data_IF_086154276364
#
_entry.id   IF_086154276364
#
_cell.length_a   1.000
_cell.length_b   1.000
_cell.length_c   1.000
_cell.angle_alpha   90.00
_cell.angle_beta   90.00
_cell.angle_gamma   90.00
#
_symmetry.space_group_name_H-M   'P 1'
#
loop_
_entity.id
_entity.type
_entity.pdbx_description
1 polymer ?
#
# COMPACT_ATOMS: atom_id res chain seq x y z
N UNK A 1 -2.60 61.53 5.75
CA UNK A 1 -1.58 60.98 5.39
C UNK A 1 -1.50 61.11 3.35
N UNK A 2 -0.38 61.96 3.45
CA UNK A 2 -0.43 62.10 2.28
C UNK A 2 -0.48 61.69 0.81
N UNK A 3 -1.78 61.44 -0.10
CA UNK A 3 -2.15 61.60 -1.65
C UNK A 3 -1.31 61.18 -1.94
N UNK A 4 -0.16 62.34 -1.70
CA UNK A 4 0.51 62.25 -3.11
C UNK A 4 2.07 60.75 -2.59
N UNK A 5 1.89 60.56 -1.69
CA UNK A 5 2.91 59.26 -1.12
C UNK A 5 2.16 57.34 -1.79
N UNK A 6 0.68 57.50 -1.25
CA UNK A 6 0.23 56.60 -1.75
C UNK A 6 -0.04 56.56 -3.35
N UNK A 7 -0.15 57.65 -4.01
CA UNK A 7 -0.27 57.85 -5.78
C UNK A 7 1.51 56.95 -5.48
N UNK A 8 2.67 57.52 -5.28
CA UNK A 8 4.13 57.16 -5.83
C UNK A 8 3.85 55.50 -5.49
N UNK A 9 3.05 55.15 -4.32
CA UNK A 9 3.89 53.54 -3.81
C UNK A 9 2.65 52.48 -5.10
N UNK A 10 1.49 53.14 -5.52
CA UNK A 10 0.88 52.14 -5.81
C UNK A 10 0.78 52.08 -7.56
N UNK A 11 1.37 53.61 -8.04
CA UNK A 11 1.79 53.70 -9.37
C UNK A 11 2.97 53.01 -9.64
N UNK A 12 3.94 53.49 -8.65
CA UNK A 12 5.52 52.91 -8.77
C UNK A 12 6.29 51.66 -8.27
N UNK A 13 5.61 51.72 -7.42
CA UNK A 13 6.29 50.72 -6.22
C UNK A 13 5.64 49.85 -6.45
N UNK A 14 4.70 49.19 -6.43
CA UNK A 14 3.83 48.45 -7.07
C UNK A 14 3.88 47.40 -8.12
N UNK A 15 4.27 48.23 -9.30
CA UNK A 15 4.39 47.64 -9.97
C UNK A 15 5.71 47.19 -10.72
N UNK A 16 6.89 48.31 -10.29
CA UNK A 16 8.13 47.39 -10.02
C UNK A 16 8.25 46.19 -9.06
N UNK A 17 7.96 46.23 -8.19
CA UNK A 17 7.92 44.89 -7.32
C UNK A 17 7.54 43.68 -7.98
N UNK A 18 6.13 44.10 -8.88
CA UNK A 18 5.63 42.84 -9.68
C UNK A 18 6.71 42.61 -10.89
N UNK A 19 7.36 43.51 -11.34
CA UNK A 19 8.06 43.62 -12.51
C UNK A 19 9.41 42.92 -12.12
N UNK A 20 9.79 42.95 -10.53
CA UNK A 20 11.17 42.17 -9.59
C UNK A 20 10.86 40.71 -9.67
N UNK A 21 8.97 40.50 -9.25
CA UNK A 21 8.78 39.19 -9.04
C UNK A 21 8.45 38.21 -10.82
N UNK A 22 8.43 38.66 -11.37
CA UNK A 22 7.84 38.18 -12.62
C UNK A 22 9.54 38.20 -13.05
N UNK A 23 10.69 38.76 -13.34
CA UNK A 23 11.86 38.40 -13.96
C UNK A 23 12.90 37.44 -12.79
N UNK A 24 12.25 37.54 -11.53
CA UNK A 24 12.82 36.78 -10.42
C UNK A 24 12.09 35.44 -10.51
N UNK A 25 10.55 35.07 -10.88
CA UNK A 25 10.14 34.15 -11.57
C UNK A 25 10.82 33.18 -12.84
N UNK A 26 10.99 34.44 -13.80
CA UNK A 26 11.86 33.59 -14.79
C UNK A 26 13.07 33.28 -14.80
N UNK A 27 14.05 33.91 -14.17
CA UNK A 27 15.46 34.38 -13.99
C UNK A 27 15.56 33.21 -13.06
N UNK A 28 14.96 32.54 -11.97
CA UNK A 28 14.94 31.12 -10.85
C UNK A 28 14.60 30.14 -12.13
N UNK A 29 16.10 30.02 -12.32
CA UNK A 29 16.46 29.12 -13.59
C UNK A 29 16.09 28.04 -12.43
N UNK A 30 14.91 26.91 -12.96
CA UNK A 30 14.97 25.84 -12.13
C UNK A 30 15.72 25.05 -11.99
N UNK A 31 16.49 25.23 -10.78
CA UNK A 31 17.90 23.98 -10.81
C UNK A 31 16.85 22.27 -10.70
N UNK A 32 17.26 21.96 -12.20
CA UNK A 32 17.42 20.76 -12.50
C UNK A 32 17.79 19.73 -11.64
N UNK A 33 17.56 19.55 -10.39
CA UNK A 33 17.93 18.08 -9.71
C UNK A 33 18.39 17.68 -10.69
N UNK A 34 19.97 17.60 -10.87
CA UNK A 34 20.63 16.11 -11.09
C UNK A 34 20.38 15.16 -11.02
N UNK A 35 19.08 14.32 -11.86
CA UNK A 35 18.75 12.82 -11.37
C UNK A 35 19.96 12.41 -11.62
N UNK A 36 20.16 11.20 -10.74
CA UNK A 36 21.45 9.91 -10.98
C UNK A 36 21.18 9.17 -11.93
N UNK A 37 21.89 9.04 -12.70
CA UNK A 37 21.88 8.11 -14.30
C UNK A 37 21.35 6.58 -14.12
N UNK A 38 21.20 6.16 -12.56
CA UNK A 38 20.30 5.05 -12.60
C UNK A 38 19.09 5.10 -12.88
N UNK A 39 18.56 6.46 -12.43
CA UNK A 39 17.08 6.50 -13.21
C UNK A 39 16.98 6.98 -14.70
N UNK A 40 17.97 6.47 -14.93
CA UNK A 40 18.00 7.36 -16.91
C UNK A 40 18.12 5.58 -17.47
N UNK A 41 16.88 5.02 -17.88
CA UNK A 41 17.42 3.52 -18.78
C UNK A 41 17.22 3.62 -19.95
N UNK A 42 18.53 3.59 -21.02
CA UNK A 42 19.08 3.19 -21.99
C UNK A 42 18.29 1.94 -22.71
N UNK A 43 17.57 1.87 -23.92
CA UNK A 43 17.03 1.25 -24.40
C UNK A 43 18.04 0.92 -25.99
N UNK A 44 18.42 -0.28 -26.45
CA UNK A 44 19.31 -0.39 -27.84
C UNK A 44 18.25 -0.64 -28.67
N UNK A 45 17.66 -0.04 -30.12
CA UNK A 45 17.20 -0.06 -30.66
C UNK A 45 18.13 -0.43 -32.07
N UNK A 46 16.84 -1.12 -32.84
CA UNK A 46 17.91 -1.56 -34.37
C UNK A 46 18.25 -0.85 -34.82
N UNK A 47 17.71 0.60 -35.34
CA UNK A 47 18.52 2.19 -35.30
C UNK A 47 18.37 2.97 -34.39
N UNK A 48 19.64 3.73 -33.37
CA UNK A 48 19.91 4.45 -32.67
C UNK A 48 19.33 3.96 -31.16
N UNK A 49 19.18 4.92 -30.30
CA UNK A 49 18.57 4.53 -28.79
C UNK A 49 17.71 5.42 -28.22
N UNK A 50 17.06 4.70 -27.24
CA UNK A 50 16.13 5.47 -26.80
C UNK A 50 16.15 5.53 -25.32
N UNK A 51 16.06 6.37 -24.34
CA UNK A 51 15.99 6.56 -23.57
C UNK A 51 15.10 7.17 -22.35
N UNK A 52 14.79 6.60 -21.50
CA UNK A 52 13.59 6.94 -20.37
C UNK A 52 14.79 8.03 -19.69
N UNK A 53 14.00 9.03 -19.58
CA UNK A 53 14.96 10.41 -18.63
C UNK A 53 14.98 9.98 -17.41
N UNK A 54 13.35 9.41 -16.86
CA UNK A 54 13.18 9.42 -15.07
C UNK A 54 12.54 8.47 -15.28
N UNK A 55 12.91 7.46 -14.56
CA UNK A 55 12.30 6.56 -13.85
C UNK A 55 11.08 6.90 -12.82
N UNK A 56 11.51 7.76 -11.93
CA UNK A 56 11.02 7.80 -10.70
C UNK A 56 9.36 8.43 -11.08
N UNK A 57 8.97 8.47 -12.79
CA UNK A 57 7.63 9.44 -12.87
C UNK A 57 6.93 8.49 -13.01
N UNK A 58 7.37 7.00 -13.03
CA UNK A 58 6.83 5.98 -13.68
C UNK A 58 6.81 5.64 -14.80
N UNK A 59 6.58 3.92 -15.73
CA UNK A 59 6.93 4.32 -16.85
C UNK A 59 5.49 3.14 -17.06
N UNK A 60 4.06 3.81 -17.98
CA UNK A 60 3.60 2.69 -19.09
C UNK A 60 3.39 2.18 -19.77
N UNK A 61 3.15 0.81 -19.95
CA UNK A 61 3.55 0.23 -21.28
C UNK A 61 2.66 -0.99 -21.84
N UNK A 62 2.13 -0.30 -23.00
CA UNK A 62 0.61 -0.52 -23.44
C UNK A 62 0.96 -1.07 -25.01
N UNK A 63 0.43 -2.31 -25.33
CA UNK A 63 0.50 -3.11 -26.57
C UNK A 63 -0.37 -4.38 -26.50
N UNK A 64 -0.59 -4.53 -27.96
CA UNK A 64 -1.47 -5.67 -28.05
C UNK A 64 -0.85 -6.71 -27.44
N UNK A 65 -1.49 -8.33 -27.76
CA UNK A 65 -1.15 -9.32 -27.25
C UNK A 65 0.00 -10.05 -28.42
N UNK A 66 1.45 -10.16 -27.89
CA UNK A 66 2.24 -10.86 -29.19
C UNK A 66 2.98 -9.47 -29.63
N UNK A 67 2.62 -8.27 -29.11
CA UNK A 67 3.43 -7.41 -29.49
C UNK A 67 5.18 -7.19 -28.84
N UNK A 68 5.72 -8.19 -28.38
CA UNK A 68 7.12 -8.58 -27.74
C UNK A 68 7.08 -7.35 -26.34
N UNK A 69 6.06 -6.77 -25.94
CA UNK A 69 6.34 -6.10 -24.30
C UNK A 69 7.07 -6.78 -23.76
N UNK A 70 7.02 -8.02 -23.35
CA UNK A 70 8.31 -8.96 -22.23
C UNK A 70 9.52 -8.60 -22.59
N UNK A 71 10.00 -9.17 -23.97
CA UNK A 71 11.28 -9.28 -24.52
C UNK A 71 11.79 -8.03 -24.78
N UNK A 72 10.94 -6.68 -25.43
CA UNK A 72 11.84 -5.26 -25.72
C UNK A 72 11.29 -4.44 -24.54
N UNK A 73 10.39 -4.62 -24.03
CA UNK A 73 10.51 -3.80 -22.64
C UNK A 73 11.10 -4.57 -21.26
N UNK A 74 10.54 -5.37 -20.67
CA UNK A 74 10.33 -5.39 -19.83
C UNK A 74 11.31 -6.61 -19.04
N UNK A 75 12.65 -7.12 -20.47
CA UNK A 75 13.50 -7.76 -19.99
C UNK A 75 14.57 -6.63 -19.93
N UNK A 76 14.35 -5.73 -20.41
CA UNK A 76 15.10 -4.14 -20.52
C UNK A 76 15.54 -3.83 -19.38
N UNK A 77 14.50 -3.91 -18.90
CA UNK A 77 14.03 -2.85 -17.14
C UNK A 77 15.04 -4.06 -16.21
N UNK A 78 14.47 -5.66 -16.30
CA UNK A 78 15.06 -6.27 -15.52
C UNK A 78 16.46 -6.19 -15.73
N UNK A 79 17.04 -6.16 -16.98
CA UNK A 79 18.40 -5.93 -16.87
C UNK A 79 18.89 -4.82 -16.18
N UNK A 80 18.31 -3.49 -16.01
CA UNK A 80 18.56 -2.43 -15.80
C UNK A 80 18.28 -1.91 -14.13
N UNK A 81 17.46 -2.99 -13.61
CA UNK A 81 17.44 -3.06 -11.91
C UNK A 81 18.56 -3.46 -11.58
N UNK A 82 18.52 -4.86 -11.90
CA UNK A 82 19.35 -5.63 -11.49
C UNK A 82 20.96 -5.13 -11.46
N UNK A 83 21.41 -4.73 -12.65
CA UNK A 83 22.70 -3.74 -12.95
C UNK A 83 22.91 -2.75 -11.73
N UNK A 84 21.83 -2.24 -11.18
CA UNK A 84 21.58 -0.74 -10.34
C UNK A 84 21.00 -0.97 -9.06
N UNK A 85 21.21 -2.76 -9.08
CA UNK A 85 20.73 -3.48 -7.74
C UNK A 85 18.98 -2.82 -6.53
N UNK A 86 18.41 -2.47 -7.73
CA UNK A 86 16.67 -1.90 -7.68
C UNK A 86 16.40 -2.65 -6.56
N UNK A 87 15.44 -2.63 -5.49
CA UNK A 87 14.68 -3.34 -4.69
C UNK A 87 12.99 -2.68 -5.88
N UNK A 88 12.39 -4.01 -5.35
CA UNK A 88 10.93 -4.33 -5.82
C UNK A 88 10.36 -5.05 -5.43
N UNK A 89 8.80 -5.48 -6.01
CA UNK A 89 8.07 -6.19 -5.79
C UNK A 89 7.77 -6.31 -7.14
N UNK A 90 7.68 -7.95 -7.91
CA UNK A 90 7.27 -8.18 -9.56
C UNK A 90 5.78 -8.37 -9.50
N UNK A 91 5.00 -8.02 -9.60
CA UNK A 91 3.40 -8.83 -10.05
C UNK A 91 3.40 -9.36 -10.58
N UNK A 92 3.70 -11.02 -11.28
CA UNK A 92 3.51 -11.44 -12.09
C UNK A 92 2.42 -12.31 -11.95
N UNK A 93 1.05 -11.17 -13.13
CA UNK A 93 -0.15 -12.41 -13.36
C UNK A 93 -0.64 -13.78 -14.16
N UNK A 94 0.74 -14.02 -15.20
CA UNK A 94 0.63 -14.55 -15.67
C UNK A 94 1.63 -16.11 -15.79
N UNK A 95 1.43 -16.49 -14.58
CA UNK A 95 2.38 -17.51 -13.94
C UNK A 95 3.66 -17.96 -13.94
N UNK A 96 4.41 -17.12 -13.69
CA UNK A 96 5.88 -17.20 -13.83
C UNK A 96 6.53 -16.28 -15.63
N UNK A 97 5.85 -16.40 -15.93
CA UNK A 97 6.43 -15.48 -17.12
C UNK A 97 7.50 -14.03 -17.10
N UNK A 98 6.88 -13.75 -15.97
CA UNK A 98 8.07 -12.93 -15.79
C UNK A 98 9.18 -12.98 -14.68
N UNK A 99 8.91 -14.29 -13.93
CA UNK A 99 9.54 -14.31 -12.65
C UNK A 99 10.90 -15.43 -13.23
N UNK A 100 10.47 -16.26 -14.21
CA UNK A 100 11.62 -16.93 -15.08
C UNK A 100 12.68 -16.29 -15.64
N UNK A 101 12.30 -15.21 -15.90
CA UNK A 101 13.16 -14.19 -16.35
C UNK A 101 13.97 -13.59 -15.68
N UNK A 102 13.45 -13.04 -14.42
CA UNK A 102 13.78 -12.28 -14.11
C UNK A 102 14.69 -12.79 -12.86
N UNK A 103 14.58 -14.19 -12.22
CA UNK A 103 15.06 -14.53 -11.46
C UNK A 103 17.06 -15.08 -11.47
N UNK A 104 16.78 -15.80 -12.56
CA UNK A 104 18.36 -15.95 -13.38
C UNK A 104 19.16 -15.08 -13.28
N UNK A 105 18.56 -13.39 -13.36
CA UNK A 105 19.14 -12.11 -13.46
C UNK A 105 19.42 -11.91 -12.78
N UNK A 106 18.93 -11.71 -11.14
CA UNK A 106 18.90 -11.04 -10.39
C UNK A 106 19.80 -12.28 -9.32
N UNK A 107 19.36 -13.29 -9.57
CA UNK A 107 20.71 -14.47 -8.96
C UNK A 107 22.17 -14.33 -9.34
N UNK A 108 22.38 -14.05 -10.33
CA UNK A 108 23.87 -13.94 -11.33
C UNK A 108 24.45 -12.18 -10.68
N UNK A 109 23.70 -11.61 -10.04
CA UNK A 109 24.30 -10.55 -9.45
C UNK A 109 24.36 -10.61 -7.90
N UNK A 110 23.76 -12.15 -7.55
CA UNK A 110 23.86 -11.92 -6.00
C UNK A 110 22.99 -11.38 -5.27
N UNK A 111 21.92 -10.89 -6.04
CA UNK A 111 20.36 -10.27 -5.30
C UNK A 111 19.59 -10.78 -5.03
N UNK A 112 19.07 -11.27 -3.24
CA UNK A 112 18.14 -11.91 -2.55
C UNK A 112 16.88 -11.67 -3.86
N UNK A 113 16.29 -12.93 -3.85
CA UNK A 113 14.99 -12.97 -4.72
C UNK A 113 14.04 -13.83 -4.31
N UNK A 114 12.84 -13.37 -3.80
CA UNK A 114 11.74 -14.01 -3.23
C UNK A 114 10.24 -14.49 -3.81
N UNK A 115 10.11 -15.49 -4.34
CA UNK A 115 8.87 -15.75 -4.40
C UNK A 115 7.66 -16.20 -3.85
N UNK A 116 6.81 -15.43 -3.74
CA UNK A 116 5.36 -15.99 -2.96
C UNK A 116 4.26 -16.14 -4.68
N UNK A 117 4.12 -17.21 -4.15
CA UNK A 117 2.99 -18.46 -5.22
C UNK A 117 1.97 -18.78 -4.17
N UNK A 118 0.40 -18.99 -4.61
CA UNK A 118 -0.09 -19.83 -3.97
C UNK A 118 -0.10 -21.56 -4.05
N UNK A 119 0.15 -21.70 -5.57
CA UNK A 119 0.10 -23.47 -6.07
C UNK A 119 1.31 -23.96 -5.35
N UNK A 120 2.58 -23.43 -5.50
CA UNK A 120 3.57 -24.20 -5.02
C UNK A 120 4.26 -23.13 -3.75
N UNK A 121 4.53 -23.30 -3.02
CA UNK A 121 5.49 -22.93 -1.27
C UNK A 121 6.77 -22.84 -1.30
N UNK A 122 7.13 -21.54 -2.57
CA UNK A 122 8.65 -21.27 -2.32
C UNK A 122 8.79 -20.16 -0.98
N UNK A 123 8.03 -19.61 -0.86
CA UNK A 123 8.79 -18.39 0.83
C UNK A 123 7.30 -18.49 0.98
N UNK A 124 7.32 -18.45 2.51
CA UNK A 124 6.50 -18.21 3.19
C UNK A 124 6.62 -16.80 3.91
N UNK A 125 5.13 -16.05 4.14
CA UNK A 125 4.90 -15.25 4.00
C UNK A 125 3.71 -14.78 5.75
N UNK A 126 3.92 -13.75 6.79
CA UNK A 126 2.95 -13.49 7.06
C UNK A 126 3.28 -12.55 7.77
N UNK A 127 1.57 -11.97 6.57
CA UNK A 127 1.01 -10.30 6.92
C UNK A 127 0.57 -9.66 7.86
N UNK A 128 0.60 -10.50 9.10
CA UNK A 128 0.27 -10.37 10.43
C UNK A 128 1.05 -10.72 11.50
N UNK A 129 2.47 -10.47 11.24
CA UNK A 129 3.85 -10.93 11.72
C UNK A 129 3.62 -10.43 13.21
N UNK A 130 3.88 -10.54 14.14
CA UNK A 130 3.61 -9.49 15.25
C UNK A 130 4.86 -8.34 15.20
N UNK A 131 5.92 -8.05 14.31
CA UNK A 131 7.23 -7.79 14.04
C UNK A 131 6.68 -6.30 13.55
N UNK A 132 5.46 -6.52 12.56
CA UNK A 132 4.78 -5.58 12.12
C UNK A 132 4.03 -4.81 12.67
N UNK A 133 3.70 -4.92 13.93
CA UNK A 133 2.06 -4.72 14.58
C UNK A 133 2.64 -4.16 16.01
N UNK A 134 3.55 -2.69 15.79
CA UNK A 134 4.25 -2.01 16.64
C UNK A 134 2.96 -1.60 18.07
N UNK A 135 1.58 -1.22 17.32
CA UNK A 135 0.92 -0.45 18.08
C UNK A 135 -0.36 -0.70 17.60
N UNK A 136 -1.67 -0.01 18.42
CA UNK A 136 -3.07 -0.13 17.31
C UNK A 136 -3.25 0.26 16.35
N UNK A 137 -2.98 1.09 15.63
CA UNK A 137 -2.79 1.74 14.77
C UNK A 137 -2.66 0.89 13.69
N UNK A 138 -1.12 0.22 13.49
CA UNK A 138 -0.70 -0.65 12.72
C UNK A 138 -1.58 -1.90 13.12
N UNK A 139 -2.27 -2.34 13.72
CA UNK A 139 -3.65 -3.30 13.71
C UNK A 139 -4.50 -2.91 13.05
N UNK A 140 -4.97 -1.72 13.18
CA UNK A 140 -6.10 -1.28 12.43
C UNK A 140 -6.06 -1.62 11.16
N UNK A 141 -5.20 -0.69 10.48
CA UNK A 141 -4.69 -0.65 8.81
C UNK A 141 -4.29 -1.79 8.81
N UNK A 142 -3.65 -2.78 9.16
CA UNK A 142 -3.93 -3.80 8.45
C UNK A 142 -4.78 -4.93 8.17
N UNK A 143 -5.74 -4.46 9.43
CA UNK A 143 -7.41 -5.41 9.39
C UNK A 143 -7.95 -5.17 8.21
N UNK A 144 -7.71 -3.14 8.20
CA UNK A 144 -8.55 -2.64 7.07
C UNK A 144 -8.28 -2.87 5.92
N UNK A 145 -7.34 -3.19 5.44
CA UNK A 145 -6.46 -3.48 4.09
C UNK A 145 -6.69 -5.22 4.17
N UNK A 146 -6.85 -6.36 4.65
CA UNK A 146 -7.01 -7.02 4.82
C UNK A 146 -8.66 -7.45 4.58
N UNK A 147 -9.55 -6.61 4.69
CA UNK A 147 -11.38 -6.83 4.81
C UNK A 147 -10.98 -5.94 3.37
N UNK A 148 -10.67 -5.11 2.93
CA UNK A 148 -11.21 -4.43 1.90
C UNK A 148 -10.33 -5.31 0.44
N UNK A 149 -9.33 -5.79 0.69
CA UNK A 149 -8.95 -6.91 -0.49
C UNK A 149 -9.31 -8.22 -0.40
N UNK A 150 -10.53 -8.64 0.98
CA UNK A 150 -11.00 -9.73 0.79
C UNK A 150 -12.82 -9.64 0.63
N UNK A 151 -13.27 -8.59 0.81
CA UNK A 151 -14.38 -8.23 0.32
C UNK A 151 -14.91 -7.68 -0.62
N UNK A 152 -14.98 -8.26 -1.77
CA UNK A 152 -15.50 -7.89 -3.09
C UNK A 152 -16.00 -6.74 -3.08
N UNK A 153 -16.19 -5.64 -3.87
CA UNK A 153 -16.79 -4.59 -4.56
C UNK A 153 -18.16 -4.39 -3.86
N UNK A 154 -18.60 -5.14 -3.82
CA UNK A 154 -20.59 -5.76 -4.04
C UNK A 154 -21.03 -5.09 -2.44
N UNK A 155 -20.55 -5.35 -1.40
CA UNK A 155 -20.59 -4.67 -0.19
C UNK A 155 -20.37 -3.07 -0.29
N UNK A 156 -19.68 -2.58 -1.24
CA UNK A 156 -20.00 -1.04 -1.18
C UNK A 156 -20.92 -0.34 -1.50
N UNK A 157 -22.39 -0.99 -2.15
CA UNK A 157 -23.36 -0.26 -2.12
C UNK A 157 -23.59 0.14 -0.44
N UNK A 158 -23.30 0.93 0.11
CA UNK A 158 -23.63 2.39 0.99
C UNK A 158 -24.92 2.10 1.46
N UNK A 159 -25.73 1.13 2.17
CA UNK A 159 -26.59 1.05 2.82
C UNK A 159 -26.41 0.42 4.19
N UNK A 160 -27.03 1.78 5.04
CA UNK A 160 -26.50 1.83 6.48
C UNK A 160 -25.98 0.88 7.37
N UNK A 161 -26.67 -0.57 6.86
CA UNK A 161 -26.77 -1.49 7.61
C UNK A 161 -25.11 -2.60 7.28
N UNK A 162 -24.57 -2.48 5.77
CA UNK A 162 -23.26 -2.46 5.13
C UNK A 162 -22.26 -2.22 6.08
N UNK A 163 -22.04 -0.91 6.37
CA UNK A 163 -21.34 -0.10 7.10
C UNK A 163 -21.21 -1.24 8.95
N UNK A 164 -22.19 -0.88 9.91
CA UNK A 164 -22.34 -1.54 10.77
C UNK A 164 -21.43 -2.62 10.96
N UNK A 165 -22.22 -3.83 9.78
CA UNK A 165 -21.21 -4.74 9.69
C UNK A 165 -19.75 -4.82 9.28
N UNK A 166 -19.60 -4.04 8.73
CA UNK A 166 -18.25 -3.92 8.33
C UNK A 166 -17.43 -3.95 9.50
N UNK A 167 -17.79 -2.64 10.42
CA UNK A 167 -17.06 -1.78 11.06
C UNK A 167 -17.18 -3.27 12.22
N UNK A 168 -17.90 -4.07 12.22
CA UNK A 168 -17.90 -4.60 13.13
C UNK A 168 -17.37 -6.31 12.79
N UNK A 169 -17.17 -6.42 11.70
CA UNK A 169 -15.83 -7.27 11.13
C UNK A 169 -14.62 -7.05 11.43
N UNK A 170 -14.68 -5.77 11.04
CA UNK A 170 -12.76 -4.97 11.14
C UNK A 170 -12.61 -4.75 12.46
N UNK A 171 -13.52 -4.87 13.49
CA UNK A 171 -13.29 -4.89 14.87
C UNK A 171 -12.89 -5.98 15.65
N UNK A 172 -13.76 -7.06 15.22
CA UNK A 172 -13.41 -8.37 15.71
C UNK A 172 -11.96 -8.89 15.05
N UNK A 173 -11.67 -8.67 13.66
CA UNK A 173 -10.23 -9.31 13.06
C UNK A 173 -9.31 -8.19 14.26
N UNK A 174 -9.12 -6.79 14.04
CA UNK A 174 -8.37 -6.33 14.75
C UNK A 174 -8.27 -6.84 16.41
N UNK A 175 -9.33 -6.68 17.07
CA UNK A 175 -9.59 -7.02 18.48
C UNK A 175 -8.72 -8.51 18.92
N UNK A 176 -8.97 -9.82 17.64
CA UNK A 176 -7.97 -10.59 18.09
C UNK A 176 -6.77 -11.28 17.26
N UNK A 177 -6.33 -10.26 15.94
CA UNK A 177 -4.78 -9.81 15.24
C UNK A 177 -4.59 -9.54 16.96
N UNK A 178 -4.84 -8.55 17.61
CA UNK A 178 -4.28 -7.87 18.82
C UNK A 178 -4.00 -8.89 19.98
N UNK A 179 -4.82 -9.50 20.32
CA UNK A 179 -5.02 -10.71 21.40
C UNK A 179 -3.72 -11.71 20.98
N UNK A 180 -3.76 -12.34 19.89
CA UNK A 180 -3.35 -13.04 19.10
C UNK A 180 -1.36 -12.95 19.38
N UNK A 181 -1.32 -11.54 18.85
CA UNK A 181 0.26 -10.44 19.12
C UNK A 181 0.53 -10.33 20.51
N UNK A 182 -0.09 -9.78 20.98
CA UNK A 182 -0.25 -9.58 22.67
C UNK A 182 0.51 -10.92 23.36
N UNK A 183 -0.68 -11.72 23.49
CA UNK A 183 -0.82 -12.80 24.57
C UNK A 183 0.00 -14.45 23.75
N UNK A 184 -0.23 -14.27 22.55
CA UNK A 184 0.27 -15.84 21.60
C UNK A 184 1.46 -15.51 20.30
N UNK A 185 2.12 -14.48 20.55
CA UNK A 185 2.74 -13.96 19.18
C UNK A 185 3.07 -14.92 18.41
N UNK A 186 3.49 -16.23 19.06
CA UNK A 186 3.87 -17.25 17.84
C UNK A 186 2.92 -17.98 16.91
N UNK A 187 1.17 -17.71 16.88
CA UNK A 187 0.19 -17.97 16.65
C UNK A 187 -0.52 -17.02 16.16
N UNK A 188 0.31 -15.90 16.30
CA UNK A 188 -0.06 -14.39 15.76
C UNK A 188 -0.07 -14.40 14.21
N UNK A 189 -0.82 -15.19 13.31
CA UNK A 189 -0.86 -15.74 11.73
C UNK A 189 -2.32 -16.24 11.37
N UNK A 190 -2.77 -15.76 10.38
CA UNK A 190 -4.03 -15.81 9.56
C UNK A 190 -4.98 -17.22 9.65
N UNK A 191 -4.35 -18.26 9.70
CA UNK A 191 -4.74 -19.47 9.86
C UNK A 191 -4.94 -19.80 10.99
N UNK A 192 -4.38 -19.44 11.88
CA UNK A 192 -4.50 -19.19 13.66
C UNK A 192 -5.97 -18.58 13.99
N UNK A 193 -5.98 -17.40 13.71
CA UNK A 193 -7.04 -16.54 13.23
C UNK A 193 -8.42 -16.74 13.47
N UNK A 194 -8.33 -17.75 11.93
CA UNK A 194 -9.49 -18.52 11.60
C UNK A 194 -9.78 -19.81 12.33
N UNK A 195 -8.77 -20.39 12.78
CA UNK A 195 -8.88 -21.77 13.63
C UNK A 195 -9.85 -21.13 15.22
N UNK A 196 -8.94 -19.92 15.83
CA UNK A 196 -9.47 -19.66 16.97
C UNK A 196 -11.18 -19.24 16.64
N UNK A 197 -11.49 -18.65 15.37
CA UNK A 197 -12.53 -17.98 15.19
C UNK A 197 -13.42 -19.02 15.33
N UNK A 198 -13.28 -19.94 14.50
CA UNK A 198 -14.34 -21.18 14.51
C UNK A 198 -14.12 -22.46 14.98
N UNK A 199 -13.38 -22.15 16.17
CA UNK A 199 -13.21 -23.47 17.23
C UNK A 199 -14.01 -22.69 18.85
N UNK A 200 -13.99 -21.53 18.83
CA UNK A 200 -14.45 -21.15 20.13
C UNK A 200 -16.17 -20.49 19.51
N UNK A 201 -16.91 -21.35 20.98
CA UNK A 201 -18.46 -20.52 20.95
C UNK A 201 -17.96 -18.78 21.37
N UNK A 202 -19.67 -18.24 21.17
CA UNK A 202 -19.53 -16.97 21.32
C UNK A 202 -19.10 -16.69 22.66
N UNK A 203 -19.53 -17.09 23.15
CA UNK A 203 -19.28 -16.65 25.14
C UNK A 203 -17.85 -16.61 25.19
N UNK A 204 -16.96 -17.92 24.85
CA UNK A 204 -15.15 -17.99 24.92
C UNK A 204 -14.51 -16.82 24.26
N UNK A 205 -15.33 -16.57 22.42
CA UNK A 205 -14.35 -15.56 22.01
C UNK A 205 -14.59 -14.12 22.72
N UNK A 206 -15.78 -13.94 23.22
CA UNK A 206 -16.23 -12.63 23.97
C UNK A 206 -15.37 -12.73 25.45
N UNK A 207 -15.17 -14.04 25.88
CA UNK A 207 -14.22 -13.44 27.00
C UNK A 207 -13.13 -13.80 26.73
N UNK A 208 -12.33 -14.24 25.46
CA UNK A 208 -10.76 -14.21 24.97
C UNK A 208 -10.18 -12.78 25.00
N UNK A 209 -11.33 -12.36 24.00
CA UNK A 209 -11.77 -10.63 23.45
C UNK A 209 -11.53 -9.59 24.87
N UNK A 210 -12.09 -9.86 25.43
CA UNK A 210 -12.16 -9.00 26.90
C UNK A 210 -10.91 -9.39 28.09
N UNK A 211 -10.65 -10.41 28.43
CA UNK A 211 -9.34 -10.67 28.47
C UNK A 211 -7.63 -9.93 28.17
N UNK A 212 -8.18 -8.73 27.73
CA UNK A 212 -7.20 -7.96 27.25
C UNK A 212 -7.98 -6.41 27.28
N UNK A 213 -7.36 -5.78 27.35
CA UNK A 213 -8.24 -4.09 27.18
C UNK A 213 -8.03 -3.75 25.61
N UNK A 214 -6.86 -3.76 24.81
CA UNK A 214 -6.90 -2.94 23.95
C UNK A 214 -7.45 -3.90 22.64
N UNK A 215 -7.42 -5.24 23.06
CA UNK A 215 -7.98 -6.36 22.17
C UNK A 215 -9.86 -5.93 22.22
N UNK A 216 -10.42 -5.49 23.88
CA UNK A 216 -11.76 -5.28 24.13
C UNK A 216 -11.85 -4.11 23.08
N UNK A 217 -11.29 -3.04 23.45
CA UNK A 217 -11.54 -1.72 23.04
C UNK A 217 -11.27 -1.82 21.17
N UNK A 218 -10.53 -2.76 20.82
CA UNK A 218 -10.66 -2.47 19.65
C UNK A 218 -11.55 -3.75 18.69
N UNK A 219 -12.55 -4.85 19.11
CA UNK A 219 -13.33 -5.14 19.49
C UNK A 219 -14.66 -4.78 19.56
N UNK A 220 -14.61 -3.23 20.03
CA UNK A 220 -15.63 -2.33 20.33
C UNK A 220 -17.56 -2.73 19.95
N UNK A 221 -16.98 -2.44 18.38
CA UNK A 221 -17.92 -2.11 17.72
C UNK A 221 -18.80 -3.91 17.53
N UNK A 222 -17.91 -4.98 17.46
CA UNK A 222 -18.05 -6.58 17.52
C UNK A 222 -19.52 -7.03 18.61
N UNK A 223 -18.24 -6.20 19.87
CA UNK A 223 -19.01 -6.49 21.04
C UNK A 223 -20.27 -5.30 21.53
N UNK A 224 -20.61 -4.79 20.72
CA UNK A 224 -21.77 -3.81 21.02
C UNK A 224 -22.87 -4.22 20.27
N UNK A 225 -22.72 -4.56 18.99
CA UNK A 225 -23.65 -5.73 18.42
C UNK A 225 -24.65 -6.27 18.59
N UNK A 226 -23.22 -7.14 19.38
CA UNK A 226 -23.84 -9.15 20.23
C UNK A 226 -24.62 -8.36 21.51
N UNK A 227 -24.60 -7.02 22.28
CA UNK A 227 -25.36 -6.66 23.11
C UNK A 227 -26.63 -6.19 22.37
N UNK A 228 -26.49 -5.60 21.66
CA UNK A 228 -27.96 -4.87 20.93
C UNK A 228 -29.17 -5.95 20.70
N UNK A 229 -28.73 -6.93 19.89
CA UNK A 229 -29.34 -7.76 19.19
C UNK A 229 -29.82 -8.79 20.34
N UNK A 230 -29.31 -8.65 21.33
CA UNK A 230 -30.03 -9.60 22.77
C UNK A 230 -31.20 -8.00 23.24
N UNK A 231 -30.97 -7.04 23.11
CA UNK A 231 -31.97 -6.42 23.83
C UNK A 231 -33.16 -6.16 22.92
N UNK A 232 -33.07 -6.24 21.95
CA UNK A 232 -34.26 -6.08 20.85
C UNK A 232 -34.49 -7.29 20.56
N UNK A 233 -34.48 -8.38 21.00
CA UNK A 233 -35.33 -9.72 20.98
C UNK A 233 -36.04 -9.62 22.44
N UNK A 234 -35.48 -8.80 23.38
CA UNK A 234 -36.93 -8.87 24.32
C UNK A 234 -37.86 -8.09 24.12
N UNK A 235 -38.07 -7.66 22.89
CA UNK A 235 -38.85 -6.49 22.73
C UNK A 235 -40.31 -6.87 22.06
N UNK A 236 -40.63 -8.25 22.20
CA UNK A 236 -41.96 -8.91 21.49
C UNK A 236 -42.63 -9.42 22.40
#
# INVERSE_FOLDING_TARGET
MNSNIANVVLFYIVPGIFVLAVFYAFYSKKSSVKLDNKYRVKFKLSKGNFTIANLRRGVSVIGAAGSGKTESVIYNFLQHFTEHKFYGIIHDYKHFEITEIAYPLFKAKDIPFYTIAFDEIHYRVNPIAPRYLPNEESVNEISKVLLENLLEHSLSENTGSNKFFTDAVEGLLSGLIWKMKASYPQYCTIPHIIAAFQSMSNKMLIDFLKSDLTSKSLAGAFLNGLTSDKQTAGVK
#
